data_IF_630052025604
#
_entry.id   IF_630052025604
#
_cell.length_a   1.000
_cell.length_b   1.000
_cell.length_c   1.000
_cell.angle_alpha   90.00
_cell.angle_beta   90.00
_cell.angle_gamma   90.00
#
_symmetry.space_group_name_H-M   'P 1'
#
loop_
_entity.id
_entity.type
_entity.pdbx_description
1 polymer ?
#
# COMPACT_ATOMS: atom_id res chain seq x y z
N UNK A 1 -16.82 -36.97 -48.05
CA UNK A 1 -17.12 -37.21 -46.82
C UNK A 1 -16.68 -36.35 -46.21
N UNK A 2 -16.44 -34.39 -46.43
CA UNK A 2 -16.98 -33.22 -46.53
C UNK A 2 -17.76 -32.88 -45.85
N UNK A 3 -16.84 -31.91 -45.14
CA UNK A 3 -17.72 -30.35 -45.55
C UNK A 3 -18.86 -30.01 -45.06
N UNK A 4 -19.05 -28.92 -44.49
CA UNK A 4 -18.20 -27.58 -44.66
C UNK A 4 -18.31 -26.26 -43.71
N UNK A 5 -18.22 -24.91 -43.72
CA UNK A 5 -18.64 -23.73 -43.15
C UNK A 5 -17.28 -22.98 -42.41
N UNK A 6 -16.82 -21.86 -42.78
CA UNK A 6 -16.61 -21.45 -44.43
C UNK A 6 -15.91 -20.27 -44.17
N UNK A 7 -15.29 -19.26 -45.35
CA UNK A 7 -14.30 -18.46 -45.26
C UNK A 7 -14.03 -17.66 -46.33
N UNK A 8 -14.93 -16.29 -46.02
CA UNK A 8 -14.58 -15.20 -46.99
C UNK A 8 -15.55 -15.24 -48.18
N UNK A 9 -16.17 -13.87 -48.61
CA UNK A 9 -15.08 -12.67 -49.56
C UNK A 9 -15.25 -11.34 -49.21
N UNK A 10 -14.28 -10.62 -49.25
CA UNK A 10 -13.04 -10.71 -50.19
C UNK A 10 -13.04 -9.07 -51.22
N UNK A 11 -11.97 -9.08 -51.60
CA UNK A 11 -11.15 -7.58 -52.72
C UNK A 11 -11.12 -6.64 -51.64
N UNK A 12 -10.05 -5.44 -51.74
CA UNK A 12 -8.70 -5.70 -52.42
C UNK A 12 -8.49 -4.69 -53.28
N UNK A 13 -7.25 -4.04 -53.93
CA UNK A 13 -6.43 -3.84 -54.54
C UNK A 13 -4.82 -3.52 -54.25
N UNK A 14 -3.65 -3.84 -54.54
CA UNK A 14 -2.41 -4.07 -54.97
C UNK A 14 -2.04 -3.24 -56.08
N UNK A 15 -0.87 -3.08 -56.00
CA UNK A 15 0.27 -2.67 -57.04
C UNK A 15 1.78 -2.89 -56.01
N UNK A 16 2.40 -3.28 -57.17
CA UNK A 16 4.03 -3.79 -57.29
C UNK A 16 4.63 -3.94 -57.98
N UNK A 17 6.11 -4.36 -58.18
CA UNK A 17 7.18 -3.84 -59.15
C UNK A 17 8.08 -2.90 -58.81
N UNK A 18 8.94 -2.40 -59.10
CA UNK A 18 10.06 -3.52 -58.95
C UNK A 18 11.39 -2.73 -58.18
N UNK A 19 12.73 -3.74 -58.46
CA UNK A 19 12.86 -4.85 -58.89
C UNK A 19 14.50 -4.43 -59.80
N UNK A 20 15.49 -4.76 -58.99
CA UNK A 20 17.10 -4.44 -59.27
C UNK A 20 18.25 -4.55 -59.09
N UNK A 21 19.23 -5.63 -58.90
CA UNK A 21 20.24 -5.54 -58.28
C UNK A 21 21.27 -5.54 -59.20
N UNK A 22 22.56 -4.88 -59.14
CA UNK A 22 23.77 -4.80 -59.12
C UNK A 22 24.86 -5.26 -58.41
N UNK A 23 26.08 -5.70 -58.94
CA UNK A 23 27.01 -6.41 -58.32
C UNK A 23 28.30 -5.49 -58.11
N UNK A 24 28.99 -5.65 -57.39
CA UNK A 24 30.61 -5.81 -57.10
C UNK A 24 31.19 -4.38 -56.93
N UNK A 25 32.70 -4.52 -56.62
CA UNK A 25 33.65 -3.27 -56.56
C UNK A 25 34.90 -3.67 -55.20
N UNK A 26 35.42 -4.23 -55.35
CA UNK A 26 36.58 -4.33 -54.43
C UNK A 26 37.66 -3.47 -53.82
N UNK A 27 38.20 -3.05 -53.00
CA UNK A 27 39.28 -2.25 -52.66
C UNK A 27 40.11 -1.73 -51.77
N UNK A 28 40.92 -2.02 -51.21
CA UNK A 28 42.02 -2.01 -49.95
C UNK A 28 42.23 -0.22 -49.38
N UNK A 29 42.42 -0.17 -47.82
CA UNK A 29 43.85 0.04 -47.63
C UNK A 29 44.83 1.14 -47.99
N UNK A 30 45.13 2.20 -47.00
CA UNK A 30 46.07 1.78 -45.53
C UNK A 30 45.82 2.43 -44.64
N UNK A 31 46.19 3.17 -43.53
CA UNK A 31 46.93 3.63 -42.50
C UNK A 31 46.87 5.30 -42.44
N UNK A 32 46.97 5.82 -41.63
CA UNK A 32 47.48 7.54 -41.47
C UNK A 32 47.29 8.36 -40.13
N UNK A 33 47.74 8.01 -39.01
CA UNK A 33 48.39 8.60 -37.90
C UNK A 33 47.95 9.91 -38.04
N UNK A 34 47.21 10.65 -36.68
CA UNK A 34 48.05 11.55 -35.70
C UNK A 34 48.33 13.15 -36.16
N UNK A 35 47.72 13.96 -35.34
CA UNK A 35 48.20 15.17 -34.89
C UNK A 35 47.34 16.25 -34.75
N UNK A 36 47.18 16.65 -33.07
CA UNK A 36 47.49 17.08 -32.37
C UNK A 36 47.61 18.65 -31.86
N UNK A 37 46.99 18.99 -31.00
CA UNK A 37 46.36 20.35 -30.41
C UNK A 37 47.10 21.84 -30.82
N UNK A 38 46.05 22.60 -30.12
CA UNK A 38 46.46 24.25 -30.08
C UNK A 38 46.04 25.31 -30.89
N UNK A 39 45.45 26.34 -30.78
CA UNK A 39 44.87 26.90 -29.31
C UNK A 39 44.78 28.25 -29.46
N UNK A 40 44.08 29.30 -28.81
CA UNK A 40 43.71 30.50 -28.84
C UNK A 40 42.75 31.17 -28.80
N UNK A 41 42.01 31.58 -27.27
CA UNK A 41 41.23 32.72 -27.07
C UNK A 41 40.94 33.71 -27.81
N UNK A 42 39.72 34.33 -27.74
CA UNK A 42 39.39 36.00 -27.94
C UNK A 42 38.38 36.53 -28.09
N UNK A 43 38.33 37.96 -27.13
CA UNK A 43 36.76 38.43 -26.03
C UNK A 43 36.05 39.32 -27.47
N UNK A 44 35.34 39.96 -26.43
CA UNK A 44 34.38 41.34 -27.25
C UNK A 44 33.81 41.29 -28.97
N UNK A 45 32.70 41.84 -28.75
CA UNK A 45 31.48 42.12 -28.03
C UNK A 45 31.34 43.50 -28.36
N UNK A 46 29.97 44.14 -29.06
CA UNK A 46 29.68 45.00 -28.87
C UNK A 46 28.36 45.24 -29.89
N UNK A 47 27.22 45.71 -30.00
CA UNK A 47 26.40 46.18 -31.33
C UNK A 47 25.11 45.22 -30.49
N UNK A 48 24.02 46.82 -30.93
CA UNK A 48 22.78 47.09 -29.72
C UNK A 48 21.41 46.71 -30.50
N UNK A 49 20.57 46.28 -30.14
CA UNK A 49 18.54 47.37 -30.57
C UNK A 49 17.64 46.57 -29.53
N UNK A 50 17.17 47.33 -28.95
CA UNK A 50 15.88 47.26 -28.47
C UNK A 50 14.79 47.88 -29.17
N UNK A 51 13.46 47.25 -29.65
CA UNK A 51 12.77 48.46 -28.93
C UNK A 51 11.74 47.66 -28.23
N UNK A 52 11.17 48.69 -26.72
CA UNK A 52 10.13 47.99 -26.22
C UNK A 52 8.84 49.14 -26.74
N UNK A 53 7.59 48.74 -26.47
CA UNK A 53 6.36 49.17 -25.89
C UNK A 53 5.34 48.83 -25.58
N UNK A 54 4.82 48.95 -24.39
CA UNK A 54 3.42 48.13 -23.83
C UNK A 54 2.06 49.47 -23.88
N UNK A 55 0.80 49.56 -22.71
CA UNK A 55 0.25 48.45 -22.68
C UNK A 55 -1.31 48.47 -22.55
N UNK A 56 -2.62 47.57 -22.35
CA UNK A 56 -3.93 48.07 -21.13
C UNK A 56 -4.57 47.21 -22.64
N UNK A 57 -5.97 47.47 -22.39
CA UNK A 57 -6.62 47.38 -20.59
C UNK A 57 -7.56 46.11 -20.84
N UNK A 58 -8.25 45.13 -19.58
CA UNK A 58 -8.51 44.83 -18.83
C UNK A 58 -10.65 45.02 -19.56
N UNK A 59 -11.10 43.94 -18.95
CA UNK A 59 -12.31 43.66 -18.06
C UNK A 59 -12.61 42.71 -17.36
N UNK A 60 -13.00 43.01 -15.83
CA UNK A 60 -12.75 42.12 -14.98
C UNK A 60 -14.80 41.43 -14.98
N UNK A 61 -14.49 40.05 -14.49
CA UNK A 61 -15.54 40.10 -13.14
C UNK A 61 -15.16 39.37 -12.31
N UNK A 62 -16.12 38.73 -10.53
CA UNK A 62 -15.07 39.33 -9.45
C UNK A 62 -15.34 38.14 -8.73
N UNK A 63 -14.70 37.57 -7.85
CA UNK A 63 -14.68 36.41 -6.86
C UNK A 63 -15.56 36.73 -5.87
N UNK A 64 -17.11 36.09 -5.72
CA UNK A 64 -17.65 36.31 -4.48
C UNK A 64 -17.72 35.30 -3.50
N UNK A 65 -16.84 35.54 -2.46
CA UNK A 65 -16.85 35.25 -0.80
C UNK A 65 -17.43 33.59 -0.37
N UNK A 66 -16.56 33.52 0.15
CA UNK A 66 -17.01 32.39 1.31
C UNK A 66 -17.75 32.68 2.52
N UNK A 67 -18.44 32.08 3.13
CA UNK A 67 -19.55 32.18 4.21
C UNK A 67 -18.42 32.36 5.51
N UNK A 68 -18.90 33.51 6.42
CA UNK A 68 -18.27 33.71 7.67
C UNK A 68 -18.38 33.14 8.77
N UNK A 69 -18.58 32.21 9.76
CA UNK A 69 -18.44 32.50 11.41
C UNK A 69 -16.80 32.32 11.80
N UNK A 70 -16.90 33.24 12.86
CA UNK A 70 -15.59 33.30 13.68
C UNK A 70 -16.35 33.94 15.38
N UNK A 71 -15.59 33.74 16.20
CA UNK A 71 -16.09 33.32 17.43
C UNK A 71 -16.57 34.64 18.37
N UNK A 72 -17.47 34.25 18.92
CA UNK A 72 -17.51 35.61 20.22
C UNK A 72 -16.77 35.02 21.27
N UNK A 73 -15.67 36.12 21.33
CA UNK A 73 -14.90 36.09 22.76
C UNK A 73 -15.50 37.37 23.58
N UNK A 74 -15.39 37.38 24.83
CA UNK A 74 -15.61 38.50 25.51
C UNK A 74 -15.08 37.90 26.87
N UNK A 75 -13.58 39.03 27.51
CA UNK A 75 -13.08 38.63 28.40
C UNK A 75 -13.14 39.55 29.57
N UNK A 76 -13.36 39.02 30.83
CA UNK A 76 -13.14 40.25 31.93
C UNK A 76 -12.41 39.42 33.11
N UNK A 77 -11.76 40.65 33.54
CA UNK A 77 -10.68 40.15 34.33
C UNK A 77 -10.81 41.50 35.88
N UNK A 78 -10.61 41.13 37.01
CA UNK A 78 -10.44 42.18 37.81
C UNK A 78 -10.08 41.08 39.59
N UNK A 79 -9.70 41.31 40.15
CA UNK A 79 -9.75 41.70 41.67
C UNK A 79 -9.08 40.28 42.34
N UNK A 80 -7.60 40.79 43.30
CA UNK A 80 -6.83 40.02 44.28
C UNK A 80 -7.42 39.68 45.06
N UNK A 81 -6.72 39.00 46.84
CA UNK A 81 -5.55 39.09 46.52
C UNK A 81 -4.39 37.81 46.96
N UNK A 82 -3.40 37.60 46.93
CA UNK A 82 -2.24 37.42 48.13
C UNK A 82 -2.66 36.25 49.63
N UNK A 83 -1.71 35.63 49.49
CA UNK A 83 -0.25 35.64 49.68
C UNK A 83 0.42 34.57 49.87
N UNK A 84 1.73 34.26 50.37
CA UNK A 84 3.14 33.69 50.16
C UNK A 84 3.61 33.47 51.39
N UNK A 85 4.36 32.53 52.48
CA UNK A 85 5.38 32.57 52.66
C UNK A 85 5.69 31.04 52.52
N UNK A 86 7.12 30.47 51.78
CA UNK A 86 8.59 30.74 52.24
C UNK A 86 9.23 30.23 53.57
N UNK A 87 10.27 29.59 53.36
CA UNK A 87 10.81 28.98 54.90
C UNK A 87 11.80 29.25 55.61
N UNK A 88 12.52 28.52 56.22
CA UNK A 88 13.70 28.33 57.32
C UNK A 88 14.19 29.48 58.36
N UNK A 89 14.56 29.23 58.91
CA UNK A 89 15.93 28.82 59.83
C UNK A 89 15.98 30.47 61.06
N UNK A 90 16.54 29.96 62.78
CA UNK A 90 17.34 30.25 63.06
C UNK A 90 17.91 29.88 65.17
N UNK A 91 18.15 28.92 65.03
CA UNK A 91 19.19 28.79 66.00
C UNK A 91 18.77 30.12 67.37
N UNK A 92 19.07 29.65 68.67
CA UNK A 92 19.39 28.63 69.81
C UNK A 92 19.20 28.95 71.20
N UNK A 93 20.32 28.20 71.94
CA UNK A 93 20.85 28.17 73.44
C UNK A 93 20.18 28.41 74.45
N UNK A 94 20.38 26.90 75.86
CA UNK A 94 20.82 26.88 77.06
C UNK A 94 19.62 26.92 77.88
N UNK A 95 19.82 26.39 79.41
CA UNK A 95 20.65 25.77 80.09
C UNK A 95 20.61 24.75 80.00
N UNK A 96 20.98 23.53 81.24
CA UNK A 96 21.09 22.34 82.68
C UNK A 96 20.07 22.63 83.43
N UNK A 97 19.50 21.49 83.83
CA UNK A 97 19.19 21.22 85.46
C UNK A 97 18.66 19.50 85.72
N UNK A 98 19.87 19.14 86.35
CA UNK A 98 20.41 18.33 87.39
C UNK A 98 18.83 17.01 87.92
N UNK A 99 19.33 16.15 88.10
CA UNK A 99 18.25 15.10 88.54
C UNK A 99 18.43 14.50 90.28
N UNK A 100 17.48 14.19 90.84
CA UNK A 100 17.82 13.04 91.95
C UNK A 100 16.02 12.68 92.55
N UNK A 101 15.71 11.63 93.06
CA UNK A 101 15.12 11.56 94.30
C UNK A 101 13.50 10.53 93.79
N UNK A 102 13.51 9.41 94.17
CA UNK A 102 11.69 9.09 93.84
C UNK A 102 10.95 9.15 95.35
N UNK A 103 9.62 9.16 95.51
CA UNK A 103 8.96 7.81 96.20
C UNK A 103 7.73 7.23 94.97
N UNK A 104 7.10 6.15 95.17
CA UNK A 104 6.01 5.25 95.14
C UNK A 104 5.07 6.13 94.98
N UNK A 105 3.46 6.13 94.30
CA UNK A 105 2.85 4.78 93.87
C UNK A 105 1.88 5.37 92.83
N UNK A 106 1.08 5.01 91.84
CA UNK A 106 0.48 3.84 91.63
C UNK A 106 0.60 3.52 90.22
N UNK A 107 0.45 2.57 89.72
CA UNK A 107 0.80 2.48 87.93
C UNK A 107 -0.32 1.79 87.28
N UNK A 108 -1.39 2.29 86.49
CA UNK A 108 -2.19 1.40 85.73
C UNK A 108 -1.76 0.51 84.33
N UNK A 109 -1.58 -0.82 84.28
CA UNK A 109 -0.65 -1.13 83.43
C UNK A 109 -1.66 -0.99 81.69
N UNK A 110 -0.90 -0.16 80.93
CA UNK A 110 -1.25 -0.34 79.62
C UNK A 110 -0.70 -1.54 78.84
N UNK A 111 -1.56 -2.06 79.14
CA UNK A 111 -1.00 -3.36 77.96
C UNK A 111 -0.63 -3.38 76.64
N UNK A 112 0.32 -3.69 76.16
CA UNK A 112 0.65 -3.73 75.28
C UNK A 112 0.86 -5.17 74.54
N UNK A 113 0.11 -4.96 73.47
CA UNK A 113 -0.65 -6.42 72.75
C UNK A 113 0.91 -7.14 72.05
N UNK A 114 1.00 -8.33 72.90
CA UNK A 114 2.31 -9.33 72.36
C UNK A 114 1.85 -10.06 71.17
N UNK A 115 0.59 -10.33 70.70
CA UNK A 115 -0.08 -10.88 69.39
C UNK A 115 0.59 -10.73 68.02
N UNK A 116 1.92 -11.57 67.48
CA UNK A 116 2.60 -11.30 66.59
C UNK A 116 1.58 -12.35 65.54
N UNK A 117 1.40 -11.74 64.48
CA UNK A 117 1.16 -12.02 62.83
C UNK A 117 1.21 -13.89 62.94
N UNK A 118 2.41 -14.08 63.51
CA UNK A 118 3.16 -15.14 62.81
C UNK A 118 3.05 -16.36 63.84
N UNK A 119 1.83 -15.69 64.92
CA UNK A 119 1.69 -16.81 65.97
C UNK A 119 1.66 -18.35 65.54
N UNK A 120 1.93 -19.17 66.42
CA UNK A 120 2.09 -20.59 65.53
C UNK A 120 -0.19 -21.15 65.80
N UNK A 121 -0.52 -20.72 66.33
CA UNK A 121 -2.11 -20.63 66.80
C UNK A 121 -2.62 -20.12 65.85
N UNK A 122 -2.42 -19.06 65.06
CA UNK A 122 -3.67 -19.12 63.45
C UNK A 122 -2.75 -19.88 62.19
N UNK A 123 -2.12 -21.11 62.25
CA UNK A 123 -1.64 -21.91 61.50
C UNK A 123 -2.85 -23.27 61.74
N UNK A 124 -3.22 -23.65 60.54
CA UNK A 124 -4.15 -24.70 60.46
C UNK A 124 -3.45 -26.03 61.19
N UNK A 125 -3.95 -27.04 61.55
CA UNK A 125 -3.45 -28.40 61.71
C UNK A 125 -2.93 -29.18 61.13
N UNK A 126 -1.88 -28.89 60.11
CA UNK A 126 -1.00 -29.82 59.09
C UNK A 126 -0.50 -28.44 58.07
N UNK A 127 -0.32 -27.49 58.52
CA UNK A 127 0.60 -26.25 57.40
C UNK A 127 2.04 -26.24 57.87
N UNK A 128 3.15 -26.34 57.09
CA UNK A 128 4.33 -26.32 57.12
C UNK A 128 4.97 -25.62 56.20
N UNK A 129 5.64 -24.58 56.94
CA UNK A 129 6.53 -23.75 56.23
C UNK A 129 7.52 -24.00 55.41
N UNK A 130 7.98 -25.19 55.54
CA UNK A 130 9.20 -25.84 54.83
C UNK A 130 8.70 -26.39 53.59
N UNK A 131 7.70 -26.29 52.75
CA UNK A 131 6.75 -26.31 51.56
C UNK A 131 6.82 -24.97 50.71
N UNK A 132 7.57 -24.19 50.90
CA UNK A 132 7.14 -23.19 49.74
C UNK A 132 7.62 -23.57 48.55
N UNK A 133 6.91 -24.41 48.01
CA UNK A 133 7.25 -24.84 46.60
C UNK A 133 7.46 -23.45 45.80
N UNK A 134 7.61 -23.15 44.69
CA UNK A 134 8.18 -22.36 43.50
C UNK A 134 7.15 -22.23 42.47
N UNK A 135 5.84 -22.08 43.40
CA UNK A 135 5.09 -22.30 42.01
C UNK A 135 3.58 -21.43 42.61
N UNK A 136 3.74 -20.43 43.19
CA UNK A 136 2.60 -19.60 42.83
C UNK A 136 2.78 -19.35 41.36
N UNK A 137 1.83 -20.02 40.50
CA UNK A 137 1.79 -19.33 39.53
C UNK A 137 0.45 -18.17 39.51
N UNK A 138 0.74 -17.11 39.13
CA UNK A 138 -0.46 -16.11 39.16
C UNK A 138 -1.38 -16.92 38.35
N UNK A 139 -2.43 -16.68 38.69
CA UNK A 139 -3.85 -17.24 38.12
C UNK A 139 -3.95 -15.59 36.87
N UNK A 140 -3.06 -15.81 36.07
CA UNK A 140 -3.06 -14.35 34.79
C UNK A 140 -4.53 -15.37 34.24
N UNK A 141 -5.52 -14.27 34.34
CA UNK A 141 -6.66 -14.33 33.73
C UNK A 141 -6.38 -13.99 32.56
N UNK A 142 -7.88 -14.87 31.68
CA UNK A 142 -7.19 -15.02 29.90
C UNK A 142 -7.17 -14.40 29.16
N UNK A 143 -6.37 -13.19 29.48
CA UNK A 143 -6.18 -11.92 27.95
C UNK A 143 -4.86 -12.27 27.46
N UNK A 144 -4.93 -12.23 25.91
CA UNK A 144 -4.26 -12.59 25.17
C UNK A 144 -2.69 -12.40 25.45
N UNK A 145 -1.16 -12.59 24.84
CA UNK A 145 -0.45 -11.77 24.56
C UNK A 145 -0.35 -10.61 23.09
N UNK A 146 0.49 -10.15 23.42
CA UNK A 146 0.78 -9.24 22.07
C UNK A 146 1.14 -9.47 21.02
N UNK A 147 1.83 -10.92 21.04
CA UNK A 147 1.79 -11.93 20.29
C UNK A 147 0.59 -12.58 19.64
N UNK A 148 0.16 -13.50 20.42
CA UNK A 148 -1.31 -14.06 19.93
C UNK A 148 -2.45 -13.12 19.28
N UNK A 149 -2.81 -11.93 20.21
CA UNK A 149 -2.96 -10.94 19.46
C UNK A 149 -2.72 -10.52 17.70
N UNK A 150 -1.85 -10.53 17.78
CA UNK A 150 -1.38 -9.95 16.67
C UNK A 150 -1.05 -10.99 15.46
N UNK A 151 -1.23 -12.17 16.04
CA UNK A 151 -0.51 -13.63 15.02
C UNK A 151 -2.26 -13.85 14.46
N UNK A 152 -3.45 -14.01 15.45
CA UNK A 152 -4.94 -13.59 15.46
C UNK A 152 -5.21 -12.97 14.03
N UNK A 153 -5.53 -11.46 14.52
CA UNK A 153 -5.18 -10.35 13.57
C UNK A 153 -4.21 -10.93 12.09
N UNK A 154 -2.83 -11.28 11.80
CA UNK A 154 -2.25 -11.85 10.68
C UNK A 154 -3.33 -13.15 9.91
N UNK A 155 -3.81 -13.88 10.59
CA UNK A 155 -4.13 -15.44 10.64
C UNK A 155 -5.60 -15.03 9.54
N UNK A 156 -6.61 -13.76 10.38
CA UNK A 156 -7.64 -13.21 10.08
C UNK A 156 -7.40 -12.49 8.27
N UNK A 157 -6.75 -11.54 8.83
CA UNK A 157 -6.32 -11.28 7.46
C UNK A 157 -5.79 -12.07 6.40
N UNK A 158 -5.36 -13.35 6.50
CA UNK A 158 -4.93 -14.09 5.88
C UNK A 158 -6.44 -14.84 5.19
N UNK A 159 -7.38 -15.29 5.82
CA UNK A 159 -8.65 -16.02 5.62
C UNK A 159 -9.48 -14.56 4.75
N UNK A 160 -9.42 -13.43 5.00
CA UNK A 160 -10.22 -12.70 4.71
C UNK A 160 -9.77 -10.81 4.34
N UNK A 161 -9.14 -11.21 3.81
CA UNK A 161 -8.42 -10.21 3.63
C UNK A 161 -9.28 -8.97 2.68
N UNK A 162 -10.22 -8.97 2.53
CA UNK A 162 -11.05 -7.87 2.93
C UNK A 162 -11.98 -7.67 3.99
N UNK A 163 -11.44 -7.39 4.97
CA UNK A 163 -11.83 -7.24 6.47
C UNK A 163 -10.69 -5.85 6.86
N UNK A 164 -9.98 -5.84 5.82
CA UNK A 164 -8.31 -5.09 5.79
C UNK A 164 -9.29 -3.69 6.64
N UNK A 165 -10.05 -3.03 5.46
CA UNK A 165 -10.30 -2.03 5.80
C UNK A 165 -11.26 -1.21 6.74
N UNK A 166 -11.68 -2.26 7.05
CA UNK A 166 -12.99 -2.08 8.54
C UNK A 166 -12.34 -2.67 9.78
N UNK A 167 -10.77 -2.96 9.86
CA UNK A 167 -10.81 -3.73 11.10
C UNK A 167 -8.87 -2.90 11.54
N UNK A 168 -8.11 -2.35 10.60
CA UNK A 168 -7.44 -1.77 10.47
C UNK A 168 -7.29 -0.86 11.72
N UNK A 169 -8.20 -0.04 11.37
CA UNK A 169 -8.26 0.91 12.52
C UNK A 169 -8.19 0.74 13.54
N UNK A 170 -9.34 0.01 13.99
CA UNK A 170 -9.04 -0.87 15.61
C UNK A 170 -7.87 -1.58 16.18
N UNK A 171 -7.22 -2.29 14.94
CA UNK A 171 -5.86 -2.94 15.33
C UNK A 171 -4.89 -1.81 15.50
N UNK A 172 -4.66 -0.70 15.05
CA UNK A 172 -3.20 0.06 15.25
C UNK A 172 -4.16 1.19 16.58
N UNK A 173 -5.23 1.12 16.95
CA UNK A 173 -6.14 1.95 18.13
C UNK A 173 -5.41 0.85 19.56
N UNK A 174 -5.56 -0.32 19.27
CA UNK A 174 -5.45 -1.41 20.13
C UNK A 174 -3.48 -1.98 20.73
N UNK A 175 -2.72 -1.42 19.35
CA UNK A 175 -1.31 -1.50 19.33
C UNK A 175 -0.87 -0.26 19.70
N UNK A 176 -1.75 0.85 19.37
CA UNK A 176 -1.09 1.82 20.21
C UNK A 176 -1.22 2.09 21.67
N UNK A 177 -2.25 0.92 22.39
CA UNK A 177 -2.07 0.92 23.75
C UNK A 177 -0.66 0.16 24.47
N UNK A 178 -0.82 -1.08 23.76
CA UNK A 178 -0.01 -2.02 24.10
C UNK A 178 1.69 -1.85 23.35
N UNK A 179 1.62 -1.42 22.66
CA UNK A 179 3.29 -1.44 22.18
C UNK A 179 4.05 -0.20 22.50
N UNK A 180 3.95 -0.51 23.52
CA UNK A 180 5.08 1.16 24.71
C UNK A 180 6.34 0.89 24.95
N UNK A 181 7.34 -0.22 24.54
CA UNK A 181 8.37 -0.28 24.75
C UNK A 181 8.89 -0.36 23.32
N UNK A 182 10.32 -0.38 23.13
CA UNK A 182 11.73 -0.59 22.17
C UNK A 182 11.36 -2.18 21.53
N UNK A 183 10.97 -3.08 23.07
CA UNK A 183 11.12 -4.43 22.40
C UNK A 183 9.83 -4.85 21.87
N UNK A 184 8.58 -4.62 22.41
CA UNK A 184 7.14 -4.66 21.99
C UNK A 184 7.10 -4.12 19.89
N UNK A 185 7.69 -3.30 19.98
CA UNK A 185 7.58 -2.58 18.60
C UNK A 185 8.34 -3.54 17.81
N UNK A 186 9.82 -3.90 18.15
CA UNK A 186 10.69 -4.83 17.24
C UNK A 186 10.02 -6.32 17.02
N UNK A 187 8.98 -6.81 18.23
CA UNK A 187 8.22 -7.71 18.22
C UNK A 187 7.47 -7.89 17.22
N UNK A 188 6.29 -6.83 17.27
CA UNK A 188 5.76 -6.78 16.31
C UNK A 188 6.21 -6.43 14.62
N UNK A 189 7.07 -6.17 14.77
CA UNK A 189 7.77 -5.88 13.01
C UNK A 189 8.31 -7.39 12.56
N UNK A 190 8.10 -8.02 13.75
CA UNK A 190 9.11 -9.62 13.46
C UNK A 190 8.06 -10.12 12.79
N UNK A 191 6.83 -10.22 13.94
CA UNK A 191 5.46 -11.19 13.51
C UNK A 191 4.79 -10.41 11.99
N UNK A 192 4.75 -9.37 12.03
CA UNK A 192 4.29 -9.11 10.05
C UNK A 192 5.26 -9.18 9.36
N UNK A 193 6.87 -9.58 9.23
CA UNK A 193 8.17 -10.05 8.48
C UNK A 193 7.60 -11.50 8.57
N UNK A 194 7.48 -11.91 9.41
CA UNK A 194 7.28 -13.33 9.29
C UNK A 194 5.85 -13.74 8.70
N UNK A 195 4.47 -13.41 8.91
CA UNK A 195 3.79 -13.44 7.81
C UNK A 195 4.13 -12.77 6.24
N UNK A 196 4.13 -12.39 6.35
CA UNK A 196 4.78 -11.68 4.68
C UNK A 196 5.64 -12.13 4.09
N UNK A 197 6.83 -12.94 4.72
CA UNK A 197 7.66 -14.17 4.12
C UNK A 197 7.39 -15.06 4.11
N UNK A 198 6.67 -15.72 5.16
CA UNK A 198 6.45 -17.18 5.15
C UNK A 198 5.01 -17.40 4.81
N UNK A 199 3.99 -17.04 4.49
CA UNK A 199 2.38 -17.50 4.49
C UNK A 199 2.81 -16.95 2.91
N UNK A 200 1.77 -17.69 2.33
CA UNK A 200 1.63 -17.63 0.50
C UNK A 200 0.65 -16.51 0.53
N UNK A 201 0.62 -15.56 -0.39
CA UNK A 201 0.00 -14.61 -0.57
C UNK A 201 -0.53 -13.48 -0.20
N UNK A 202 0.17 -13.58 1.45
CA UNK A 202 -0.13 -12.25 2.19
C UNK A 202 1.12 -11.11 1.79
N UNK A 203 2.28 -11.51 0.94
CA UNK A 203 3.04 -10.12 0.95
C UNK A 203 2.85 -8.42 0.42
N UNK A 204 1.19 -9.13 -0.18
CA UNK A 204 0.79 -7.80 -0.62
C UNK A 204 0.18 -6.98 0.83
N UNK A 205 -0.80 -7.71 1.47
CA UNK A 205 -1.82 -7.24 2.62
C UNK A 205 -0.73 -7.11 3.42
N UNK A 206 0.59 -8.08 3.81
CA UNK A 206 1.20 -7.09 4.79
C UNK A 206 2.56 -5.71 4.53
N UNK A 207 2.38 -5.80 2.88
CA UNK A 207 3.17 -4.42 2.96
C UNK A 207 1.87 -3.35 2.89
N UNK A 208 0.90 -3.06 2.68
CA UNK A 208 -0.29 -2.32 2.96
C UNK A 208 0.11 -2.42 4.53
N UNK A 209 -0.34 -3.48 5.55
CA UNK A 209 -0.17 -2.83 6.80
C UNK A 209 0.98 -1.89 7.50
N UNK A 210 2.15 -2.73 6.69
CA UNK A 210 3.66 -2.10 7.36
C UNK A 210 3.08 -0.45 6.34
N UNK A 211 2.92 0.14 5.99
CA UNK A 211 2.38 1.34 5.29
C UNK A 211 1.74 1.81 6.49
N UNK A 212 0.74 1.14 6.73
CA UNK A 212 -0.60 2.05 7.83
C UNK A 212 0.05 1.98 8.83
N UNK A 213 0.99 0.88 9.70
CA UNK A 213 1.11 1.01 10.79
C UNK A 213 2.25 2.03 11.35
N UNK A 214 3.42 2.47 9.98
CA UNK A 214 4.22 3.21 9.93
C UNK A 214 3.82 4.84 9.57
N UNK A 215 2.59 5.11 10.06
CA UNK A 215 1.56 6.71 9.80
C UNK A 215 0.49 6.06 11.03
N UNK A 216 0.19 5.52 11.69
CA UNK A 216 -0.62 5.35 12.72
C UNK A 216 -0.19 4.84 14.13
N UNK A 217 0.81 3.95 14.38
CA UNK A 217 1.98 3.99 15.33
C UNK A 217 2.43 5.10 16.29
N UNK A 218 1.94 5.79 16.94
CA UNK A 218 2.36 6.88 18.00
C UNK A 218 3.59 6.72 18.55
N UNK A 219 4.23 5.31 19.06
CA UNK A 219 5.40 5.16 19.35
C UNK A 219 6.83 5.31 18.59
N UNK A 220 7.74 6.64 19.25
CA UNK A 220 9.06 7.11 18.58
C UNK A 220 10.20 6.77 19.54
N UNK A 221 10.31 5.37 19.49
CA UNK A 221 11.63 5.11 20.41
C UNK A 221 13.48 5.51 19.59
N UNK A 222 13.98 5.65 21.01
CA UNK A 222 15.53 6.05 20.45
C UNK A 222 15.79 4.40 19.72
N UNK A 223 15.53 3.44 19.40
CA UNK A 223 15.80 2.53 18.36
C UNK A 223 15.12 2.93 17.16
N UNK A 224 14.43 3.92 17.11
CA UNK A 224 13.80 4.30 15.46
C UNK A 224 12.20 3.66 15.41
N UNK A 225 11.42 4.31 14.68
CA UNK A 225 9.95 4.09 14.49
C UNK A 225 9.69 3.01 13.54
N UNK A 226 9.14 2.53 13.50
CA UNK A 226 8.10 1.26 12.90
C UNK A 226 8.91 1.11 11.54
N UNK A 227 9.06 1.67 10.73
CA UNK A 227 9.68 2.03 9.60
C UNK A 227 11.10 1.60 9.12
N UNK A 228 11.69 2.49 10.42
CA UNK A 228 12.98 2.04 10.75
C UNK A 228 13.53 0.79 11.25
N UNK A 229 12.86 0.40 11.69
CA UNK A 229 13.24 -0.75 12.70
C UNK A 229 12.44 -1.99 11.48
N UNK A 230 11.84 -1.88 10.72
CA UNK A 230 10.96 -2.77 9.31
C UNK A 230 12.65 -2.68 8.41
N UNK A 231 12.71 -1.41 8.12
CA UNK A 231 13.61 -1.35 6.85
C UNK A 231 15.36 -1.85 7.33
N UNK A 232 15.73 -2.00 8.78
CA UNK A 232 16.40 -2.96 9.55
C UNK A 232 16.54 -4.14 9.50
N UNK A 233 15.40 -4.67 9.88
CA UNK A 233 14.88 -6.49 9.70
C UNK A 233 15.08 -6.48 7.79
N UNK A 234 14.36 -6.16 7.32
CA UNK A 234 15.03 -5.90 5.83
C UNK A 234 16.00 -6.19 5.22
N UNK A 235 17.49 -5.20 5.86
CA UNK A 235 18.34 -5.18 5.41
C UNK A 235 18.78 -6.45 6.12
N UNK A 236 18.87 -6.74 7.00
CA UNK A 236 19.54 -8.28 7.80
C UNK A 236 19.54 -9.22 6.68
N UNK A 237 18.57 -9.83 5.96
CA UNK A 237 18.24 -10.70 5.01
C UNK A 237 18.74 -10.57 3.90
N UNK A 238 18.63 -9.12 3.40
CA UNK A 238 19.16 -8.52 2.18
C UNK A 238 20.83 -8.63 2.18
N UNK A 239 21.64 -8.76 3.41
CA UNK A 239 22.58 -8.94 3.24
C UNK A 239 23.13 -9.96 3.44
N UNK A 240 22.51 -11.01 3.20
CA UNK A 240 22.59 -12.79 2.99
C UNK A 240 22.04 -12.99 1.24
N UNK A 241 21.89 -12.15 0.79
CA UNK A 241 21.09 -12.16 -0.67
C UNK A 241 21.67 -13.45 -1.65
N UNK A 242 23.05 -13.60 -1.95
CA UNK A 242 24.25 -14.11 -2.33
C UNK A 242 24.53 -15.36 -2.50
N UNK A 243 24.36 -15.64 -0.87
CA UNK A 243 24.50 -16.78 -0.43
C UNK A 243 22.89 -17.36 -0.95
N UNK A 244 21.83 -16.73 -0.56
CA UNK A 244 20.52 -17.47 -0.31
C UNK A 244 20.09 -17.49 -1.43
N UNK A 245 20.59 -17.30 -2.55
CA UNK A 245 19.72 -17.50 -4.11
C UNK A 245 20.81 -18.69 -4.43
N UNK A 246 22.14 -19.08 -3.74
CA UNK A 246 22.68 -20.22 -4.04
C UNK A 246 22.44 -21.13 -3.34
N UNK A 247 21.72 -21.10 -2.42
CA UNK A 247 21.09 -22.01 -0.99
C UNK A 247 20.24 -23.33 -1.69
N UNK A 248 19.41 -23.92 -0.79
CA UNK A 248 19.39 -25.41 -1.13
C UNK A 248 17.48 -24.79 -1.57
N UNK A 249 16.39 -25.65 -1.78
CA UNK A 249 15.42 -25.29 -2.18
C UNK A 249 14.90 -24.72 -1.73
N UNK A 250 14.80 -25.03 -0.18
CA UNK A 250 13.90 -24.19 0.83
C UNK A 250 14.64 -22.90 1.71
N UNK A 251 16.13 -22.40 0.96
CA UNK A 251 16.68 -21.15 1.45
C UNK A 251 16.06 -20.42 0.29
N UNK A 252 15.90 -20.94 -0.91
CA UNK A 252 15.57 -20.52 -2.14
C UNK A 252 14.12 -19.92 -2.35
N UNK A 253 12.91 -20.88 -2.05
CA UNK A 253 11.82 -19.92 -1.51
C UNK A 253 11.83 -19.26 -1.00
N UNK A 254 12.50 -19.09 0.77
CA UNK A 254 12.40 -17.80 1.65
C UNK A 254 12.78 -16.88 1.23
N UNK A 255 14.33 -16.75 -0.01
CA UNK A 255 14.30 -15.94 -0.34
C UNK A 255 13.55 -15.56 -1.64
N UNK A 256 13.04 -16.18 -2.56
CA UNK A 256 11.88 -15.57 -2.90
C UNK A 256 10.83 -15.02 -2.60
N UNK A 257 10.40 -15.45 -1.49
CA UNK A 257 9.43 -14.77 -0.96
C UNK A 257 9.84 -13.29 -0.12
N UNK A 258 10.61 -13.04 0.72
CA UNK A 258 11.62 -12.16 0.58
C UNK A 258 11.88 -10.96 -0.22
N UNK A 259 11.94 -11.83 -1.36
CA UNK A 259 12.50 -10.65 -2.84
C UNK A 259 11.00 -9.85 -2.97
N UNK A 260 9.71 -11.06 -2.93
CA UNK A 260 8.85 -9.99 -3.62
C UNK A 260 7.96 -9.08 -2.55
N UNK A 261 8.26 -9.65 -1.13
CA UNK A 261 7.51 -8.75 0.34
C UNK A 261 8.45 -7.58 -0.42
N UNK A 262 9.82 -7.55 -0.74
CA UNK A 262 10.14 -6.02 -0.64
C UNK A 262 9.87 -5.21 -1.70
N UNK A 263 9.38 -6.14 -2.73
CA UNK A 263 8.66 -5.60 -4.06
C UNK A 263 6.99 -4.67 -4.18
N UNK A 264 6.54 -5.45 -3.38
CA UNK A 264 5.48 -4.73 -2.24
C UNK A 264 5.62 -4.02 -1.66
N UNK A 265 6.65 -3.86 -0.93
CA UNK A 265 6.74 -2.77 0.21
C UNK A 265 7.31 -1.58 -0.55
N UNK A 266 8.32 -1.72 -1.65
CA UNK A 266 8.41 -0.46 -2.23
C UNK A 266 7.26 0.17 -3.08
N UNK A 267 6.49 -0.84 -3.65
CA UNK A 267 5.09 -0.12 -4.18
C UNK A 267 4.19 0.55 -3.21
N UNK A 268 3.75 0.41 -2.37
CA UNK A 268 3.19 0.73 -0.87
C UNK A 268 3.83 1.28 -0.15
N UNK A 269 4.96 1.61 0.43
CA UNK A 269 5.20 1.96 1.54
C UNK A 269 5.36 3.67 1.23
N UNK A 270 4.78 4.48 1.62
CA UNK A 270 4.94 5.38 1.38
C UNK A 270 5.49 6.40 2.22
N UNK A 271 6.65 7.61 1.89
CA UNK A 271 7.20 8.45 2.83
C UNK A 271 6.45 10.16 2.86
N UNK A 272 5.92 10.59 3.81
CA UNK A 272 5.78 11.39 3.69
C UNK A 272 6.61 12.55 4.05
N UNK A 273 7.21 13.21 2.96
CA UNK A 273 8.45 14.81 3.54
C UNK A 273 7.25 15.52 4.59
N UNK A 274 8.67 16.84 4.88
CA UNK A 274 8.24 17.67 5.94
C UNK A 274 6.94 18.86 4.94
N UNK A 275 7.14 18.65 3.91
CA UNK A 275 6.50 19.54 2.89
C UNK A 275 4.91 18.78 2.68
N UNK A 276 4.69 18.02 3.07
CA UNK A 276 3.30 17.00 2.59
C UNK A 276 3.93 16.21 1.27
N UNK A 277 4.59 16.09 0.48
CA UNK A 277 5.30 15.34 -0.37
C UNK A 277 5.42 13.56 -0.12
N UNK A 278 4.88 12.72 -0.45
CA UNK A 278 4.85 11.46 -0.49
C UNK A 278 5.69 11.03 -1.54
N UNK A 279 6.90 10.32 -1.24
CA UNK A 279 7.54 9.56 -1.51
C UNK A 279 8.27 8.02 -1.13
N UNK A 280 8.62 7.22 -2.55
CA UNK A 280 8.84 5.86 -2.46
C UNK A 280 10.15 5.58 -1.52
N UNK A 281 10.80 4.94 -0.89
CA UNK A 281 12.28 4.61 -0.02
C UNK A 281 12.87 3.96 -1.42
N UNK A 282 13.40 5.23 -1.09
CA UNK A 282 14.67 4.76 -2.28
C UNK A 282 15.59 3.81 -2.07
N UNK A 283 16.02 3.50 -1.02
CA UNK A 283 16.95 2.45 -0.55
C UNK A 283 16.36 1.19 -0.88
N UNK A 284 14.67 0.93 -0.93
CA UNK A 284 14.45 -0.25 -1.89
C UNK A 284 14.24 -0.11 -2.69
N UNK A 285 14.09 1.09 -3.65
CA UNK A 285 14.90 0.68 -4.84
C UNK A 285 15.94 0.58 -5.32
N UNK A 286 17.42 0.74 -4.59
CA UNK A 286 18.20 0.21 -4.77
C UNK A 286 18.41 -1.02 -4.25
N UNK A 287 18.02 -1.50 -3.51
CA UNK A 287 17.65 -3.12 -3.46
C UNK A 287 17.27 -3.80 -4.04
N UNK A 288 15.74 -3.61 -4.69
CA UNK A 288 15.77 -4.05 -6.08
C UNK A 288 16.40 -4.27 -6.68
N UNK A 289 17.21 -3.34 -7.46
CA UNK A 289 18.20 -3.74 -8.34
C UNK A 289 19.41 -4.58 -8.41
N UNK A 290 19.76 -4.34 -6.90
CA UNK A 290 20.63 -5.60 -6.52
C UNK A 290 19.95 -6.98 -6.15
N UNK A 291 18.73 -7.26 -6.13
CA UNK A 291 18.41 -8.53 -5.73
C UNK A 291 17.77 -8.94 -6.98
N UNK A 292 17.69 -8.17 -8.74
CA UNK A 292 17.49 -8.44 -9.49
C UNK A 292 18.95 -9.33 -10.27
N UNK A 293 20.30 -7.83 -9.81
CA UNK A 293 21.66 -8.77 -10.04
C UNK A 293 21.83 -9.97 -9.68
N UNK A 294 21.65 -10.05 -7.98
CA UNK A 294 21.93 -11.81 -7.46
C UNK A 294 20.94 -12.50 -8.15
N UNK A 295 19.65 -12.14 -8.61
CA UNK A 295 18.97 -13.24 -9.41
C UNK A 295 19.27 -13.76 -10.57
N UNK A 296 19.85 -12.68 -11.66
CA UNK A 296 20.18 -13.03 -13.22
C UNK A 296 21.72 -13.56 -13.11
N UNK A 297 22.33 -12.84 -11.93
CA UNK A 297 23.84 -13.95 -11.74
C UNK A 297 23.86 -15.35 -11.21
N UNK A 298 22.35 -15.79 -10.96
CA UNK A 298 22.45 -17.51 -10.59
C UNK A 298 21.15 -17.74 -11.45
N UNK A 299 21.58 -17.89 -12.39
CA UNK A 299 20.26 -18.45 -13.58
C UNK A 299 19.76 -19.55 -13.45
N UNK A 300 18.87 -20.10 -12.91
CA UNK A 300 18.19 -21.26 -12.23
C UNK A 300 17.01 -20.82 -12.29
N UNK A 301 15.91 -21.85 -12.54
CA UNK A 301 14.68 -21.74 -13.04
C UNK A 301 13.88 -20.48 -12.21
N UNK A 302 14.15 -21.32 -11.19
CA UNK A 302 13.35 -20.56 -9.93
C UNK A 302 13.75 -19.26 -9.24
N UNK A 303 15.11 -19.23 -9.62
CA UNK A 303 15.31 -17.52 -9.31
C UNK A 303 14.94 -16.51 -10.71
N UNK A 304 14.72 -17.31 -12.05
CA UNK A 304 14.46 -16.35 -13.07
C UNK A 304 13.00 -16.21 -12.96
N UNK A 305 12.08 -17.46 -12.72
CA UNK A 305 11.01 -16.95 -12.57
C UNK A 305 10.77 -16.10 -11.35
N UNK A 306 11.22 -15.65 -10.33
CA UNK A 306 11.50 -14.93 -9.30
C UNK A 306 11.17 -12.96 -10.18
N UNK A 307 12.43 -13.23 -11.05
CA UNK A 307 13.02 -11.89 -11.23
C UNK A 307 12.35 -11.46 -12.50
N UNK A 308 11.46 -12.57 -13.19
CA UNK A 308 10.08 -12.35 -14.13
C UNK A 308 9.12 -11.45 -13.16
N UNK A 309 8.72 -12.38 -11.91
CA UNK A 309 7.51 -11.66 -10.67
C UNK A 309 7.61 -10.57 -10.41
N UNK A 310 9.31 -10.28 -10.07
CA UNK A 310 9.69 -9.06 -9.55
C UNK A 310 9.66 -7.97 -10.43
N UNK A 311 9.77 -8.09 -11.98
CA UNK A 311 9.57 -7.23 -12.54
C UNK A 311 8.39 -6.95 -13.49
N UNK A 312 7.44 -7.63 -13.19
CA UNK A 312 6.03 -7.69 -14.13
C UNK A 312 5.40 -6.65 -12.91
N UNK A 313 5.45 -7.00 -11.11
CA UNK A 313 5.05 -6.38 -10.44
C UNK A 313 5.80 -4.60 -10.27
N UNK A 314 7.17 -4.53 -10.33
CA UNK A 314 7.52 -3.28 -10.21
C UNK A 314 8.57 -2.59 -11.34
N UNK A 315 8.22 -3.38 -12.22
CA UNK A 315 9.17 -2.89 -13.76
C UNK A 315 8.68 -1.18 -14.21
N UNK A 316 7.91 -0.91 -14.30
CA UNK A 316 6.68 0.25 -14.98
C UNK A 316 7.48 1.28 -13.84
N UNK A 317 7.09 0.90 -12.52
CA UNK A 317 7.19 1.97 -11.52
C UNK A 317 9.14 2.43 -11.38
N UNK A 318 10.07 0.99 -11.40
CA UNK A 318 11.25 1.09 -11.20
C UNK A 318 12.10 1.59 -12.67
N UNK A 319 11.26 1.90 -13.61
CA UNK A 319 11.71 2.07 -15.03
C UNK A 319 11.32 4.23 -15.43
N UNK A 320 10.80 4.15 -14.59
CA UNK A 320 10.16 5.42 -14.59
C UNK A 320 11.19 6.56 -13.27
N UNK A 321 11.20 5.70 -12.33
CA UNK A 321 12.22 6.33 -10.90
C UNK A 321 13.25 6.28 -11.33
N UNK A 322 14.02 5.76 -12.70
CA UNK A 322 15.14 5.53 -13.10
C UNK A 322 15.65 6.53 -14.09
N UNK A 323 14.38 6.80 -15.22
CA UNK A 323 14.51 7.60 -16.22
C UNK A 323 14.14 9.33 -15.64
N UNK A 324 13.51 9.47 -14.38
CA UNK A 324 13.73 10.56 -13.84
C UNK A 324 15.21 10.52 -12.88
N UNK A 325 15.56 10.02 -12.92
CA UNK A 325 17.23 9.85 -12.23
C UNK A 325 18.16 10.01 -13.17
N UNK A 326 17.62 9.78 -14.37
CA UNK A 326 18.87 10.05 -15.23
C UNK A 326 19.79 8.31 -16.15
N UNK A 327 19.12 7.51 -15.10
CA UNK A 327 20.04 6.35 -14.67
C UNK A 327 20.07 5.27 -15.72
N UNK A 328 19.58 4.73 -16.92
CA UNK A 328 19.13 4.01 -17.79
C UNK A 328 19.16 2.74 -17.17
N UNK A 329 19.07 2.74 -15.34
CA UNK A 329 19.33 1.20 -15.06
C UNK A 329 18.55 -0.22 -15.37
N UNK A 330 16.90 0.20 -15.88
CA UNK A 330 16.39 -0.99 -16.63
C UNK A 330 16.88 -1.37 -17.96
N UNK A 331 18.21 -0.74 -19.15
CA UNK A 331 18.84 -0.99 -20.34
C UNK A 331 19.55 -2.58 -19.55
N UNK A 332 20.31 -2.03 -18.73
CA UNK A 332 21.42 -2.94 -17.79
C UNK A 332 20.37 -4.09 -17.50
N UNK A 333 19.17 -4.21 -16.70
CA UNK A 333 18.27 -5.43 -16.67
C UNK A 333 18.01 -6.11 -17.90
N UNK A 334 17.41 -5.20 -18.76
CA UNK A 334 17.05 -6.01 -20.38
C UNK A 334 18.59 -6.49 -21.04
N UNK A 335 19.39 -5.93 -20.56
CA UNK A 335 21.12 -6.42 -21.46
C UNK A 335 21.32 -7.96 -20.64
N UNK A 336 21.22 -7.98 -19.32
CA UNK A 336 21.20 -9.22 -18.32
C UNK A 336 20.26 -10.52 -18.83
N UNK A 337 19.01 -10.01 -18.78
CA UNK A 337 17.94 -10.80 -19.73
C UNK A 337 18.34 -11.21 -21.05
N UNK A 338 18.80 -10.67 -21.80
CA UNK A 338 19.23 -11.13 -23.11
C UNK A 338 20.20 -12.28 -23.28
N UNK A 339 21.58 -11.83 -22.52
CA UNK A 339 22.20 -12.28 -21.88
C UNK A 339 22.33 -13.79 -21.47
N UNK A 340 21.04 -13.68 -20.35
CA UNK A 340 20.69 -15.18 -19.14
C UNK A 340 19.62 -16.18 -20.78
N UNK A 341 19.18 -15.57 -21.85
CA UNK A 341 18.23 -15.89 -22.44
C UNK A 341 19.37 -16.65 -23.92
N UNK A 342 20.88 -16.30 -23.71
CA UNK A 342 21.49 -16.88 -24.90
C UNK A 342 22.18 -17.76 -23.87
N UNK A 343 22.86 -17.11 -22.68
CA UNK A 343 24.28 -18.30 -22.09
C UNK A 343 23.20 -19.40 -21.40
N UNK A 344 22.48 -18.74 -20.50
CA UNK A 344 22.18 -19.43 -19.74
C UNK A 344 21.51 -21.15 -20.08
N UNK A 345 21.68 -22.63 -19.16
CA UNK A 345 21.26 -23.45 -19.37
C UNK A 345 19.70 -23.43 -18.29
N UNK A 346 19.30 -22.41 -18.78
CA UNK A 346 17.85 -22.46 -17.99
C UNK A 346 16.99 -22.69 -18.94
N UNK A 347 15.21 -23.56 -18.52
CA UNK A 347 14.52 -24.46 -19.19
C UNK A 347 13.59 -23.33 -20.22
N UNK A 348 13.36 -23.94 -21.30
CA UNK A 348 12.68 -23.56 -22.56
C UNK A 348 11.65 -22.34 -22.40
N UNK A 349 10.63 -22.47 -21.17
CA UNK A 349 9.59 -21.82 -20.81
C UNK A 349 10.01 -20.78 -19.99
N UNK A 350 10.74 -20.82 -19.23
CA UNK A 350 11.62 -19.74 -18.58
C UNK A 350 12.40 -18.83 -19.62
N UNK A 351 13.10 -19.75 -20.47
CA UNK A 351 13.47 -18.70 -21.66
C UNK A 351 12.53 -17.92 -22.06
N UNK A 352 11.17 -18.31 -22.63
CA UNK A 352 10.18 -17.84 -23.18
C UNK A 352 9.40 -16.96 -22.03
N UNK A 353 9.41 -16.84 -21.18
CA UNK A 353 8.79 -15.85 -20.06
C UNK A 353 9.93 -14.56 -20.02
N UNK A 354 11.16 -14.78 -19.84
CA UNK A 354 11.92 -14.16 -19.81
C UNK A 354 11.89 -12.93 -21.49
N UNK A 355 11.66 -13.66 -23.04
CA UNK A 355 11.46 -12.96 -23.81
C UNK A 355 10.25 -12.16 -23.97
N UNK A 356 8.93 -12.73 -22.77
CA UNK A 356 8.05 -11.54 -22.95
C UNK A 356 8.08 -11.10 -22.09
N UNK A 357 8.97 -11.10 -20.73
CA UNK A 357 9.26 -9.64 -20.10
C UNK A 357 9.80 -8.61 -20.91
N UNK A 358 10.70 -8.50 -21.72
CA UNK A 358 11.07 -7.81 -23.16
C UNK A 358 10.23 -6.91 -23.94
N UNK A 359 9.76 -7.60 -24.26
CA UNK A 359 8.10 -7.23 -24.88
C UNK A 359 7.72 -6.72 -24.63
N UNK A 360 7.18 -6.97 -23.10
CA UNK A 360 6.13 -6.14 -21.97
C UNK A 360 6.75 -4.49 -22.14
N UNK A 361 8.41 -4.78 -21.80
CA UNK A 361 8.88 -3.19 -21.68
C UNK A 361 8.78 -2.90 -23.20
N UNK A 362 9.44 -3.17 -24.18
CA UNK A 362 8.79 -2.47 -25.40
C UNK A 362 7.56 -1.95 -25.77
N UNK A 363 6.81 -3.23 -25.20
CA UNK A 363 4.85 -2.47 -25.09
C UNK A 363 4.75 -1.21 -23.96
N UNK A 364 5.50 -0.70 -23.25
CA UNK A 364 5.68 0.42 -22.13
C UNK A 364 4.94 -0.26 -21.05
N UNK A 365 5.28 -1.62 -20.88
CA UNK A 365 4.46 -2.26 -19.51
C UNK A 365 3.32 -2.28 -19.52
N UNK A 366 2.91 -2.72 -21.03
CA UNK A 366 1.16 -2.45 -21.32
C UNK A 366 0.71 -1.15 -21.00
N UNK A 367 1.14 -0.36 -20.45
CA UNK A 367 0.41 1.62 -20.93
C UNK A 367 0.43 1.94 -21.94
N UNK A 368 -0.96 1.62 -22.43
CA UNK A 368 -1.60 2.63 -23.28
C UNK A 368 -1.39 4.14 -23.05
N UNK A 369 -0.90 4.45 -24.47
CA UNK A 369 -0.40 5.97 -24.36
C UNK A 369 -1.90 6.67 -24.15
N UNK A 370 -2.60 6.65 -22.91
CA UNK A 370 -3.34 8.32 -23.10
C UNK A 370 -2.72 9.70 -23.75
N UNK A 371 -2.64 9.10 -25.20
CA UNK A 371 -2.45 10.83 -26.02
C UNK A 371 -3.23 11.62 -24.94
N UNK A 372 -3.05 12.99 -24.28
CA UNK A 372 -3.82 13.78 -23.91
C UNK A 372 -4.42 14.88 -24.86
N UNK A 373 -5.11 14.29 -26.33
CA UNK A 373 -6.44 14.17 -26.93
C UNK A 373 -7.24 13.64 -26.47
N UNK A 374 -8.03 13.75 -25.74
CA UNK A 374 -9.19 13.69 -25.56
C UNK A 374 -9.70 15.03 -26.49
N UNK A 375 -9.47 15.00 -27.95
CA UNK A 375 -10.52 15.20 -28.75
C UNK A 375 -12.04 14.75 -28.49
N UNK A 376 -12.96 14.94 -27.90
CA UNK A 376 -13.94 14.42 -27.97
C UNK A 376 -14.41 14.27 -29.61
N UNK A 377 -14.69 13.50 -29.68
CA UNK A 377 -15.15 12.88 -31.27
C UNK A 377 -16.39 13.61 -31.47
N UNK A 378 -16.48 14.73 -32.71
CA UNK A 378 -17.45 15.37 -32.75
C UNK A 378 -17.84 14.70 -34.33
N UNK A 379 -19.44 15.10 -34.72
CA UNK A 379 -19.64 15.12 -36.00
C UNK A 379 -18.90 15.91 -36.71
N UNK A 380 -17.93 16.27 -36.81
CA UNK A 380 -17.00 17.25 -37.77
C UNK A 380 -15.93 16.95 -37.78
N UNK A 381 -14.89 16.26 -36.94
CA UNK A 381 -13.89 15.80 -36.41
C UNK A 381 -13.64 14.45 -36.42
N UNK A 382 -14.93 13.20 -36.78
CA UNK A 382 -14.80 11.99 -36.31
C UNK A 382 -15.88 11.61 -37.69
N UNK A 383 -15.58 10.85 -38.89
CA UNK A 383 -16.51 10.43 -39.72
C UNK A 383 -17.10 9.25 -39.25
N UNK A 384 -16.93 8.90 -38.01
CA UNK A 384 -17.65 7.52 -37.28
C UNK A 384 -17.88 7.76 -35.98
N UNK A 385 -18.09 8.91 -36.03
CA UNK A 385 -18.49 9.47 -34.71
C UNK A 385 -19.96 8.70 -34.44
N UNK A 386 -21.02 8.94 -35.69
CA UNK A 386 -22.62 8.46 -35.77
C UNK A 386 -22.74 6.58 -35.29
N UNK A 387 -21.09 5.78 -35.16
CA UNK A 387 -20.71 4.14 -35.25
C UNK A 387 -20.67 3.85 -33.91
N UNK A 388 -19.70 4.94 -33.48
CA UNK A 388 -19.23 4.65 -31.63
C UNK A 388 -20.08 5.66 -30.80
N UNK A 389 -21.04 6.19 -31.08
CA UNK A 389 -22.01 6.63 -30.06
C UNK A 389 -22.96 5.71 -29.56
N UNK A 390 -23.39 5.27 -28.46
CA UNK A 390 -24.48 4.15 -27.86
C UNK A 390 -25.82 4.33 -28.22
N UNK A 391 -26.37 2.95 -29.08
CA UNK A 391 -27.56 2.85 -28.96
C UNK A 391 -28.74 2.77 -28.16
N UNK A 392 -28.85 4.14 -27.80
CA UNK A 392 -30.18 3.61 -26.46
C UNK A 392 -31.51 3.28 -26.75
N UNK A 393 -32.49 2.80 -26.38
CA UNK A 393 -33.41 2.41 -26.30
C UNK A 393 -34.68 3.02 -25.20
N UNK A 394 -35.68 3.76 -26.27
CA UNK A 394 -37.29 4.05 -25.40
C UNK A 394 -38.20 2.94 -24.24
N UNK A 395 -38.72 3.67 -24.07
CA UNK A 395 -39.53 3.05 -23.12
C UNK A 395 -40.25 2.21 -23.47
N UNK A 396 -40.55 1.82 -25.14
CA UNK A 396 -41.04 0.96 -25.57
C UNK A 396 -40.39 -0.14 -26.15
N UNK A 397 -38.66 -0.10 -25.62
CA UNK A 397 -37.75 -1.07 -26.05
C UNK A 397 -37.37 -0.47 -27.43
N UNK A 398 -37.44 0.58 -28.09
CA UNK A 398 -37.04 0.82 -29.28
C UNK A 398 -35.86 1.76 -29.50
N UNK A 399 -34.39 0.69 -30.22
CA UNK A 399 -33.73 1.21 -30.30
C UNK A 399 -33.59 2.79 -31.42
N UNK A 400 -32.43 3.54 -30.68
CA UNK A 400 -32.72 5.26 -31.10
C UNK A 400 -30.97 5.71 -31.06
N UNK A 401 -30.39 6.21 -32.41
CA UNK A 401 -29.03 6.42 -31.98
C UNK A 401 -28.91 7.84 -32.71
N UNK A 402 -27.64 8.41 -32.24
CA UNK A 402 -27.52 9.86 -32.50
C UNK A 402 -27.85 10.16 -33.97
N UNK A 403 -27.95 9.32 -34.77
CA UNK A 403 -28.01 9.63 -36.50
C UNK A 403 -29.79 9.65 -36.21
N UNK A 404 -30.22 9.71 -35.81
CA UNK A 404 -32.23 9.84 -35.73
C UNK A 404 -32.01 11.30 -35.44
N UNK A 405 -32.83 11.66 -36.54
CA UNK A 405 -34.06 12.81 -36.14
C UNK A 405 -34.15 13.68 -34.88
N UNK A 406 -34.77 12.68 -34.03
CA UNK A 406 -35.33 12.91 -32.76
C UNK A 406 -34.15 12.24 -31.58
N UNK A 407 -33.30 11.73 -31.69
CA UNK A 407 -32.73 11.68 -30.77
C UNK A 407 -32.43 12.30 -29.91
N UNK A 408 -32.12 13.81 -29.67
CA UNK A 408 -31.83 15.05 -28.88
C UNK A 408 -33.19 14.67 -28.25
N UNK A 409 -34.18 14.23 -28.50
CA UNK A 409 -35.73 14.51 -27.78
C UNK A 409 -35.76 13.39 -26.86
N UNK A 410 -35.58 11.92 -27.39
CA UNK A 410 -35.52 10.64 -26.94
C UNK A 410 -34.56 10.54 -25.62
N UNK A 411 -32.82 11.63 -25.73
CA UNK A 411 -32.19 11.22 -25.07
C UNK A 411 -32.46 12.46 -23.88
N UNK A 412 -33.47 13.33 -24.23
CA UNK A 412 -33.70 13.77 -22.77
C UNK A 412 -34.88 13.51 -22.03
N UNK A 413 -35.88 13.05 -22.80
CA UNK A 413 -36.55 11.92 -22.45
C UNK A 413 -36.06 11.35 -21.22
N UNK A 414 -35.30 10.19 -21.42
CA UNK A 414 -35.08 9.55 -20.97
C UNK A 414 -33.65 10.17 -19.48
N UNK A 415 -33.45 11.06 -19.38
CA UNK A 415 -32.62 11.66 -18.30
C UNK A 415 -33.64 12.01 -17.53
N UNK A 416 -35.03 12.80 -18.22
CA UNK A 416 -35.46 13.32 -17.11
C UNK A 416 -36.85 12.35 -16.22
N UNK A 417 -36.37 11.34 -17.05
CA UNK A 417 -36.92 9.90 -16.18
C UNK A 417 -36.15 9.51 -15.20
N UNK A 418 -34.88 9.86 -15.58
CA UNK A 418 -33.70 9.50 -14.28
C UNK A 418 -34.10 10.35 -12.97
N UNK A 419 -34.12 11.65 -13.19
CA UNK A 419 -34.41 12.63 -12.07
C UNK A 419 -35.64 12.10 -11.88
N UNK A 420 -36.78 11.14 -11.81
CA UNK A 420 -37.50 10.56 -10.93
C UNK A 420 -37.98 9.44 -10.21
N UNK A 421 -36.48 9.06 -9.49
CA UNK A 421 -35.96 8.46 -9.05
C UNK A 421 -34.63 9.27 -8.11
N UNK A 422 -34.66 10.15 -7.03
CA UNK A 422 -34.29 10.64 -5.94
C UNK A 422 -32.69 9.66 -5.65
N UNK A 423 -31.65 10.15 -5.97
CA UNK A 423 -30.37 9.73 -5.87
C UNK A 423 -30.65 8.98 -4.51
N UNK A 424 -30.38 7.83 -4.06
CA UNK A 424 -30.16 7.27 -2.99
C UNK A 424 -28.37 7.24 -2.51
N UNK A 425 -28.22 8.49 -2.09
CA UNK A 425 -26.92 9.01 -1.83
C UNK A 425 -26.74 7.77 -0.85
N UNK A 426 -25.26 6.74 -1.64
CA UNK A 426 -24.89 5.75 -0.60
C UNK A 426 -23.84 6.65 0.06
N UNK A 427 -24.16 7.53 1.17
CA UNK A 427 -23.03 8.31 1.87
C UNK A 427 -23.20 8.30 3.41
N UNK A 428 -23.25 7.15 4.14
CA UNK A 428 -23.56 6.68 5.57
C UNK A 428 -23.27 8.41 6.38
N UNK A 429 -24.60 8.11 7.15
CA UNK A 429 -24.91 9.20 8.30
C UNK A 429 -26.55 8.28 8.85
N UNK A 430 -26.56 8.55 10.75
CA UNK A 430 -27.29 8.07 10.89
C UNK A 430 -28.81 8.96 11.52
N UNK A 431 -29.95 7.94 10.83
CA UNK A 431 -31.58 8.87 11.13
C UNK A 431 -31.72 7.63 11.77
N UNK A 432 -32.03 7.27 13.20
CA UNK A 432 -32.80 6.36 13.95
C UNK A 432 -34.08 7.36 13.88
N UNK A 433 -35.36 6.42 12.83
CA UNK A 433 -36.77 6.18 13.51
C UNK A 433 -38.35 7.38 12.81
N UNK A 434 -38.23 6.79 11.67
CA UNK A 434 -39.49 6.75 11.48
C UNK A 434 -39.83 5.59 10.89
N UNK A 435 -41.03 4.69 11.10
CA UNK A 435 -41.69 3.59 10.25
C UNK A 435 -43.07 4.12 8.92
N UNK A 436 -42.57 2.99 8.08
CA UNK A 436 -43.17 3.33 7.00
C UNK A 436 -43.59 2.10 6.40
N UNK A 437 -45.03 1.94 6.58
CA UNK A 437 -45.78 0.00 6.52
C UNK A 437 -46.34 -0.58 4.98
N UNK A 438 -44.86 -0.73 3.97
CA UNK A 438 -45.02 -1.27 2.40
C UNK A 438 -43.87 -2.40 2.12
N UNK A 439 -43.63 -3.28 2.91
CA UNK A 439 -43.10 -4.63 2.96
C UNK A 439 -43.71 -5.43 3.99
N UNK A 440 -44.82 -5.91 3.67
CA UNK A 440 -45.80 -7.40 3.71
C UNK A 440 -45.71 -7.83 2.78
N UNK A 441 -46.21 -9.31 2.42
CA UNK A 441 -46.48 -10.24 1.18
C UNK A 441 -46.25 -9.90 -0.04
N UNK A 442 -45.41 -10.61 -1.02
CA UNK A 442 -45.58 -11.29 -1.81
C UNK A 442 -43.82 -12.16 -2.31
N UNK A 443 -43.71 -13.18 -1.24
CA UNK A 443 -42.60 -14.12 -1.83
C UNK A 443 -43.82 -15.44 -2.65
N UNK A 444 -44.27 -15.03 -3.02
CA UNK A 444 -45.16 -15.96 -4.09
C UNK A 444 -43.99 -16.01 -5.69
N UNK A 445 -43.43 -17.02 -5.83
CA UNK A 445 -42.65 -17.11 -7.04
C UNK A 445 -43.61 -17.10 -8.59
N UNK A 446 -43.37 -16.17 -9.38
CA UNK A 446 -43.87 -16.11 -10.45
C UNK A 446 -44.44 -17.61 -11.05
N UNK A 447 -45.43 -18.25 -11.36
CA UNK A 447 -45.77 -19.50 -12.09
C UNK A 447 -44.88 -19.75 -12.87
N UNK A 448 -44.62 -18.41 -13.83
CA UNK A 448 -44.04 -18.93 -15.35
C UNK A 448 -42.78 -18.85 -15.05
N UNK A 449 -42.04 -18.15 -14.25
CA UNK A 449 -40.51 -18.79 -13.58
C UNK A 449 -40.63 -19.99 -13.14
N UNK A 450 -41.49 -20.55 -11.64
CA UNK A 450 -41.22 -21.68 -11.73
C UNK A 450 -41.64 -22.99 -12.53
N UNK A 451 -42.56 -22.80 -13.46
CA UNK A 451 -42.19 -23.98 -14.73
C UNK A 451 -41.46 -23.90 -15.17
N UNK A 452 -40.75 -22.91 -15.71
CA UNK A 452 -39.32 -22.66 -16.24
C UNK A 452 -37.93 -23.49 -15.77
N UNK A 453 -37.88 -23.27 -14.12
CA UNK A 453 -37.20 -24.14 -13.02
C UNK A 453 -37.53 -25.21 -13.12
N UNK A 454 -38.71 -26.32 -13.30
CA UNK A 454 -39.08 -27.60 -13.02
C UNK A 454 -38.63 -27.86 -14.86
N UNK A 455 -38.70 -27.56 -15.91
CA UNK A 455 -38.06 -27.22 -17.06
C UNK A 455 -36.76 -27.56 -17.32
N UNK A 456 -36.04 -26.76 -16.96
CA UNK A 456 -34.46 -26.25 -16.62
C UNK A 456 -33.76 -27.61 -15.85
N UNK A 457 -34.40 -28.22 -14.61
CA UNK A 457 -34.06 -29.33 -13.64
C UNK A 457 -34.37 -30.93 -14.73
N UNK A 458 -35.32 -30.62 -15.19
CA UNK A 458 -36.11 -32.32 -15.96
C UNK A 458 -34.84 -32.24 -17.47
N UNK A 459 -34.80 -31.24 -17.81
CA UNK A 459 -33.61 -30.74 -18.99
C UNK A 459 -32.14 -31.35 -18.40
N UNK A 460 -31.96 -30.72 -17.77
CA UNK A 460 -30.27 -31.01 -17.03
C UNK A 460 -30.40 -32.45 -16.42
N UNK A 461 -31.11 -32.76 -15.83
CA UNK A 461 -31.46 -34.35 -15.16
C UNK A 461 -31.16 -35.30 -16.46
N UNK A 462 -31.95 -35.09 -17.88
CA UNK A 462 -31.73 -36.22 -19.32
C UNK A 462 -31.01 -35.67 -19.88
N UNK A 463 -30.19 -34.71 -19.47
CA UNK A 463 -28.55 -34.88 -20.15
C UNK A 463 -27.61 -35.47 -19.14
N UNK A 464 -28.14 -35.66 -18.49
CA UNK A 464 -27.11 -36.40 -17.67
C UNK A 464 -27.20 -37.92 -17.10
N UNK A 465 -28.24 -38.54 -17.79
CA UNK A 465 -28.79 -39.81 -17.73
C UNK A 465 -28.62 -40.69 -19.47
N UNK A 466 -27.67 -39.72 -20.50
CA UNK A 466 -27.69 -40.26 -21.54
C UNK A 466 -25.73 -40.15 -21.49
#
# INVERSE_FOLDING_TARGET
MSDCFDRAPGAGRGRGRGGGALLSGSGAAENGSSGARLGGSGFHGAGAAEPQHKPGFLQHQEPLRPPKTAPPGTGNAEHMPQTKPVSQDKIAVHDSGSAMAKPQLVVAPVATSKLSVNAPEFYPSGYNPSFTDSSFEDGCDGYPTLTEYVQDFLNHLTEQPGCFETEIEHFSETLNGWVTTDEALQELVELIYQQATSVPNFSYLGARLCNYLSHHLTINPQSGNFRQLLLQRCRTEYENRDQAAKGDEATRKRFHAFVLFLAELYLNLEIKGTKGQVTRAEILQTGLRELLNTLFSNPMDNNLICAVKLLKLTGSVLEDAWKEKGKSDMDEMVQRIENVVLDANCSRDVKQMLLKLVELRSSNWGRVHITSTYREATPENDPNYFMNEPTFYTSEGIPFTAADPDYQEKYQELLEREDLFPDYEENGTDLSGAGDPYFDDDDEMDPEIEEAYEKFCLESERKRKQ
#
